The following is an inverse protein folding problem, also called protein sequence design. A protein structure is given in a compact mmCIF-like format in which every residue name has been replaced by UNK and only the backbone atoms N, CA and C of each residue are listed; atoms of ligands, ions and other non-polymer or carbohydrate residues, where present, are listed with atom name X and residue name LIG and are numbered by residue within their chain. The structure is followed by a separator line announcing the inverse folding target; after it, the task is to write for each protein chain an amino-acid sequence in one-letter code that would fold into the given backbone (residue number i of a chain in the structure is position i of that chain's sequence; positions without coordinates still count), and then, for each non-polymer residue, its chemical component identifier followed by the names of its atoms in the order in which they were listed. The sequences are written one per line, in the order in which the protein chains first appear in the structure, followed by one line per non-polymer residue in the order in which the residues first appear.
data_IF_137574341807
#
_entry.id   IF_137574341807
#
_cell.length_a   1.000
_cell.length_b   1.000
_cell.length_c   1.000
_cell.angle_alpha   90.00
_cell.angle_beta   90.00
_cell.angle_gamma   90.00
#
_symmetry.space_group_name_H-M   'P 1'
#
loop_
_entity.id
_entity.type
_entity.pdbx_description
1 polymer ?
#
# COMPACT_ATOMS: atom_id res chain seq x y z
N UNK A 1 38.38 -26.78 -38.75
CA UNK A 1 37.18 -26.67 -38.29
C UNK A 1 36.70 -26.01 -36.75
N UNK A 2 36.62 -24.66 -37.08
CA UNK A 2 36.57 -24.01 -35.56
C UNK A 2 35.50 -24.05 -35.26
N UNK A 3 34.53 -24.05 -34.03
CA UNK A 3 33.38 -24.01 -33.31
C UNK A 3 33.69 -22.63 -32.87
N UNK A 4 32.57 -22.10 -33.95
CA UNK A 4 32.29 -20.09 -32.85
C UNK A 4 31.51 -20.61 -31.60
N UNK A 5 32.24 -20.38 -30.55
CA UNK A 5 31.20 -20.59 -29.37
C UNK A 5 30.58 -19.16 -29.40
N UNK A 6 29.28 -19.29 -30.01
CA UNK A 6 27.99 -17.94 -30.12
C UNK A 6 28.04 -17.93 -28.41
N UNK A 7 28.24 -16.01 -27.99
CA UNK A 7 28.31 -15.82 -26.71
C UNK A 7 26.98 -15.22 -26.83
N UNK A 8 25.73 -15.65 -26.54
CA UNK A 8 24.67 -15.38 -26.04
C UNK A 8 24.67 -14.31 -25.19
N UNK A 9 24.05 -12.63 -25.49
CA UNK A 9 24.43 -11.31 -24.60
C UNK A 9 22.67 -11.53 -23.67
N UNK A 10 22.38 -11.98 -22.50
CA UNK A 10 21.48 -12.60 -22.01
C UNK A 10 20.67 -11.60 -20.93
N UNK A 11 21.68 -10.48 -19.87
CA UNK A 11 21.26 -9.90 -19.41
C UNK A 11 20.54 -8.10 -19.14
N UNK A 12 21.20 -8.02 -20.55
CA UNK A 12 20.51 -6.47 -20.59
C UNK A 12 18.77 -6.24 -21.18
N UNK A 13 18.24 -7.04 -22.23
CA UNK A 13 17.25 -7.19 -22.59
C UNK A 13 16.31 -7.78 -21.63
N UNK A 14 16.33 -8.53 -20.16
CA UNK A 14 15.43 -8.68 -19.10
C UNK A 14 14.96 -7.97 -18.72
N UNK A 15 16.33 -6.69 -18.31
CA UNK A 15 16.01 -5.48 -17.78
C UNK A 15 14.93 -4.61 -18.08
N UNK A 16 14.98 -4.16 -18.92
CA UNK A 16 14.00 -3.09 -19.99
C UNK A 16 12.69 -4.25 -19.88
N UNK A 17 12.67 -5.40 -19.97
CA UNK A 17 11.39 -6.25 -20.03
C UNK A 17 10.27 -6.48 -18.47
N UNK A 18 11.41 -6.03 -17.32
CA UNK A 18 10.95 -6.18 -16.08
C UNK A 18 9.90 -4.83 -15.56
N UNK A 19 11.07 -3.97 -16.31
CA UNK A 19 10.52 -1.76 -16.04
C UNK A 19 9.28 -2.30 -17.40
N UNK A 20 8.84 -2.57 -18.01
CA UNK A 20 8.01 -2.32 -18.55
C UNK A 20 6.76 -3.23 -17.97
N UNK A 21 6.96 -4.12 -17.80
CA UNK A 21 5.84 -5.22 -16.60
C UNK A 21 5.41 -4.32 -15.31
N UNK A 22 6.77 -3.78 -15.04
CA UNK A 22 6.08 -3.03 -13.32
C UNK A 22 5.42 -1.65 -14.03
N UNK A 23 5.27 -0.78 -15.02
CA UNK A 23 4.79 0.18 -15.39
C UNK A 23 3.48 -0.80 -15.80
N UNK A 24 3.03 -1.82 -16.32
CA UNK A 24 1.42 -2.30 -16.28
C UNK A 24 1.22 -2.85 -15.08
N UNK A 25 1.90 -2.88 -14.30
CA UNK A 25 1.63 -3.42 -12.89
C UNK A 25 1.38 -2.00 -11.89
N UNK A 26 1.94 -0.92 -12.39
CA UNK A 26 1.37 0.31 -11.62
C UNK A 26 0.29 0.54 -11.78
N UNK A 27 -0.67 0.07 -13.27
CA UNK A 27 -2.23 0.36 -13.71
C UNK A 27 -2.90 -0.43 -13.16
N UNK A 28 -2.37 -1.43 -12.90
CA UNK A 28 -3.26 -2.24 -11.70
C UNK A 28 -2.82 -1.64 -10.43
N UNK A 29 -2.29 -1.44 -9.95
CA UNK A 29 -1.61 -1.15 -8.28
C UNK A 29 -3.13 0.24 -8.78
N UNK A 30 -2.58 1.05 -9.20
CA UNK A 30 -3.83 2.23 -9.56
C UNK A 30 -5.49 2.24 -9.65
N UNK A 31 -5.19 1.34 -10.30
CA UNK A 31 -6.91 0.48 -10.64
C UNK A 31 -7.74 -0.03 -9.03
N UNK A 32 -6.82 -1.07 -8.62
CA UNK A 32 -7.32 -1.88 -7.53
C UNK A 32 -7.62 -0.57 -6.23
N UNK A 33 -6.74 0.41 -6.36
CA UNK A 33 -6.82 1.61 -5.02
C UNK A 33 -7.96 1.76 -5.58
N UNK A 34 -8.25 2.30 -6.66
CA UNK A 34 -9.51 3.10 -7.27
C UNK A 34 -10.77 2.17 -6.80
N UNK A 35 -10.80 0.83 -7.29
CA UNK A 35 -11.95 -0.21 -6.73
C UNK A 35 -11.90 -0.11 -4.95
N UNK A 36 -10.86 -0.49 -4.73
CA UNK A 36 -11.08 -0.14 -3.08
C UNK A 36 -11.63 1.15 -2.43
N UNK A 37 -11.31 2.11 -2.80
CA UNK A 37 -12.47 3.16 -2.41
C UNK A 37 -13.39 3.49 -2.54
N UNK A 38 -13.63 3.00 -4.04
CA UNK A 38 -15.08 3.52 -4.70
C UNK A 38 -15.89 3.43 -4.14
N UNK A 39 -16.49 1.69 -3.35
CA UNK A 39 -17.50 1.77 -2.34
C UNK A 39 -17.76 2.96 -1.46
N UNK A 40 -17.08 3.79 -1.05
CA UNK A 40 -17.03 4.52 0.34
C UNK A 40 -18.59 6.02 -0.51
N UNK A 41 -18.17 5.69 -1.94
CA UNK A 41 -18.98 6.72 -2.50
C UNK A 41 -20.23 6.11 -2.98
N UNK A 42 -20.45 5.47 -2.73
CA UNK A 42 -21.68 4.34 -3.07
C UNK A 42 -22.10 3.36 -2.20
N UNK A 43 -22.57 4.34 -1.13
CA UNK A 43 -23.07 4.01 0.05
C UNK A 43 -24.62 3.88 0.19
N UNK A 44 -24.78 4.80 -0.56
CA UNK A 44 -26.52 4.92 -1.03
C UNK A 44 -27.10 4.03 -1.95
N UNK A 45 -26.21 4.10 -2.89
CA UNK A 45 -27.12 3.02 -4.11
C UNK A 45 -26.80 1.22 -3.86
N UNK A 46 -25.57 0.70 -2.58
CA UNK A 46 -25.14 -0.19 -2.16
C UNK A 46 -26.52 -0.58 -1.07
N UNK A 47 -26.52 0.72 -0.68
CA UNK A 47 -27.73 0.39 0.57
C UNK A 47 -29.07 0.21 -0.32
N UNK A 48 -30.23 0.99 -1.29
CA UNK A 48 -31.00 0.22 -1.92
C UNK A 48 -30.87 -0.72 -2.67
N UNK A 49 -29.60 -1.26 -3.02
CA UNK A 49 -29.93 -2.44 -3.78
C UNK A 49 -29.86 -4.02 -3.15
N UNK A 50 -29.29 -3.39 -1.86
CA UNK A 50 -28.36 -4.94 -0.90
C UNK A 50 -29.64 -5.25 -0.03
N UNK A 51 -30.29 -3.97 0.20
CA UNK A 51 -31.58 -3.85 1.56
C UNK A 51 -30.42 -3.90 2.85
N UNK A 52 -28.85 -3.39 2.57
CA UNK A 52 -28.06 -3.63 3.84
C UNK A 52 -28.82 -2.29 5.01
N UNK A 53 -28.39 -2.15 6.05
CA UNK A 53 -27.70 -0.92 6.44
C UNK A 53 -26.37 -0.16 6.23
N UNK A 54 -26.13 0.81 6.57
CA UNK A 54 -24.79 1.58 6.77
C UNK A 54 -23.76 1.02 7.13
N UNK A 55 -23.94 -0.06 8.00
CA UNK A 55 -23.42 -0.91 8.72
C UNK A 55 -23.11 -2.40 8.38
N UNK A 56 -23.85 -2.47 7.79
CA UNK A 56 -24.01 -3.80 6.68
C UNK A 56 -22.84 -3.66 5.44
N UNK A 57 -23.31 -2.55 5.14
CA UNK A 57 -22.17 -2.05 3.42
C UNK A 57 -21.03 -1.86 4.01
N UNK A 58 -20.94 -1.02 5.40
CA UNK A 58 -19.11 -0.80 5.78
C UNK A 58 -18.80 -2.38 6.17
N UNK A 59 -19.62 -3.28 6.46
CA UNK A 59 -19.03 -4.65 6.50
C UNK A 59 -18.63 -5.17 5.45
N UNK A 60 -19.54 -5.10 4.53
CA UNK A 60 -19.34 -5.72 3.12
C UNK A 60 -17.85 -5.33 3.01
N UNK A 61 -17.93 -3.45 2.69
CA UNK A 61 -16.43 -3.09 2.73
C UNK A 61 -15.40 -3.44 2.74
N UNK A 62 -15.59 -3.68 4.18
CA UNK A 62 -14.23 -4.56 4.98
C UNK A 62 -13.85 -5.83 4.61
N UNK A 63 -14.79 -6.74 4.02
CA UNK A 63 -14.48 -7.89 3.44
C UNK A 63 -12.97 -8.35 2.91
N UNK A 64 -12.90 -6.98 2.19
CA UNK A 64 -11.48 -6.45 1.34
C UNK A 64 -10.26 -6.98 1.81
N UNK A 65 -10.58 -6.19 3.11
CA UNK A 65 -8.94 -6.72 4.50
C UNK A 65 -8.84 -7.59 4.56
N UNK A 66 -9.22 -8.57 5.43
CA UNK A 66 -9.33 -9.51 5.41
C UNK A 66 -8.13 -10.55 4.84
N UNK A 67 -8.69 -10.36 3.44
CA UNK A 67 -8.06 -11.53 2.32
C UNK A 67 -6.73 -10.63 2.03
N UNK A 68 -6.77 -9.21 2.00
CA UNK A 68 -5.74 -8.54 1.40
C UNK A 68 -4.40 -8.78 2.64
N UNK A 69 -5.05 -8.71 3.81
CA UNK A 69 -3.96 -9.00 4.82
C UNK A 69 -3.42 -10.79 4.34
N UNK A 70 -4.32 -11.54 4.64
CA UNK A 70 -3.76 -12.70 4.72
C UNK A 70 -2.97 -13.47 3.21
N UNK A 71 -3.75 -12.88 1.95
CA UNK A 71 -2.93 -13.35 1.04
C UNK A 71 -1.82 -12.21 0.75
N UNK A 72 -1.77 -11.37 1.23
CA UNK A 72 0.10 -10.54 1.48
C UNK A 72 1.07 -11.36 1.53
N UNK A 73 1.05 -12.78 2.11
CA UNK A 73 2.28 -13.66 2.79
C UNK A 73 1.91 -14.51 1.56
N UNK A 74 0.62 -14.96 0.61
CA UNK A 74 0.69 -15.75 -0.22
C UNK A 74 1.38 -15.02 -1.10
N UNK A 75 0.90 -13.87 -1.19
CA UNK A 75 1.53 -13.01 -2.79
C UNK A 75 2.96 -13.33 -2.51
N UNK A 76 3.64 -12.91 -1.73
CA UNK A 76 4.79 -13.03 -1.61
C UNK A 76 6.06 -13.72 -1.54
N UNK A 77 5.14 -15.83 -1.25
CA UNK A 77 5.70 -16.75 -1.20
C UNK A 77 5.56 -17.41 -2.48
N UNK A 78 4.67 -16.88 -3.39
CA UNK A 78 4.30 -17.27 -4.47
C UNK A 78 5.42 -16.42 -5.67
N UNK A 79 5.52 -15.45 -5.94
CA UNK A 79 6.28 -14.72 -6.69
C UNK A 79 7.76 -15.20 -6.34
N UNK A 80 8.46 -15.39 -4.86
CA UNK A 80 9.80 -16.21 -4.64
C UNK A 80 10.03 -17.80 -5.75
N UNK A 81 8.43 -18.47 -5.32
CA UNK A 81 8.62 -19.62 -5.52
C UNK A 81 8.37 -19.42 -7.44
N UNK A 82 7.17 -19.36 -7.56
CA UNK A 82 6.58 -19.41 -9.13
C UNK A 82 6.78 -18.09 -10.16
N UNK A 83 7.95 -17.11 -9.77
CA UNK A 83 8.08 -16.00 -10.69
C UNK A 83 6.72 -14.90 -10.96
N UNK A 84 7.54 -14.01 -11.38
CA UNK A 84 6.46 -12.65 -11.20
C UNK A 84 5.45 -13.34 -12.75
N UNK A 85 5.75 -13.79 -13.40
CA UNK A 85 5.04 -14.22 -14.96
C UNK A 85 4.10 -15.14 -14.91
N UNK A 86 3.44 -15.60 -13.88
CA UNK A 86 2.27 -16.49 -13.62
C UNK A 86 1.39 -15.66 -12.49
N UNK A 87 1.98 -15.43 -11.31
CA UNK A 87 1.51 -14.83 -10.17
C UNK A 87 0.84 -13.25 -10.12
N UNK A 88 1.60 -12.79 -10.58
CA UNK A 88 0.73 -11.29 -10.80
C UNK A 88 -0.19 -11.09 -11.94
N UNK A 89 -0.39 -11.80 -12.90
CA UNK A 89 -1.75 -11.65 -13.64
C UNK A 89 -2.33 -12.92 -12.88
N UNK A 90 -2.26 -13.71 -12.49
CA UNK A 90 -3.41 -14.57 -11.63
C UNK A 90 -4.16 -13.93 -10.42
N UNK A 91 -3.37 -13.02 -9.83
CA UNK A 91 -3.73 -11.99 -8.73
C UNK A 91 -4.35 -10.75 -9.30
N UNK A 92 -4.40 -10.10 -10.72
CA UNK A 92 -4.80 -9.35 -11.17
C UNK A 92 -5.78 -10.16 -12.13
N UNK A 93 -6.18 -11.02 -12.40
CA UNK A 93 -7.63 -11.78 -12.55
C UNK A 93 -8.24 -12.13 -11.37
N UNK A 94 -8.02 -12.41 -10.16
CA UNK A 94 -8.70 -12.60 -8.94
C UNK A 94 -9.66 -11.03 -8.75
N UNK A 95 -8.78 -10.08 -8.97
CA UNK A 95 -9.41 -8.81 -8.43
C UNK A 95 -10.24 -8.54 -9.86
N UNK A 96 -10.17 -8.70 -10.96
CA UNK A 96 -11.51 -8.84 -12.01
C UNK A 96 -12.21 -9.03 -11.94
N UNK A 97 -12.29 -10.83 -11.86
CA UNK A 97 -13.64 -11.75 -11.06
C UNK A 97 -13.88 -10.76 -10.37
N UNK A 98 -13.54 -10.34 -9.08
CA UNK A 98 -14.12 -10.22 -7.97
C UNK A 98 -14.57 -8.58 -8.35
N UNK A 99 -14.50 -8.04 -9.42
CA UNK A 99 -14.95 -6.84 -9.42
C UNK A 99 -16.18 -7.36 -10.47
N UNK A 100 -16.56 -7.65 -11.43
CA UNK A 100 -17.11 -8.02 -11.98
C UNK A 100 -18.30 -8.88 -11.10
N UNK A 101 -17.97 -9.28 -10.13
CA UNK A 101 -18.95 -10.65 -9.41
C UNK A 101 -19.39 -8.94 -8.26
N UNK A 102 -19.06 -8.17 -8.16
CA UNK A 102 -19.50 -7.15 -7.53
C UNK A 102 -20.17 -6.22 -8.15
N UNK A 103 -20.39 -6.14 -9.29
CA UNK A 103 -21.34 -5.48 -10.24
C UNK A 103 -22.21 -6.41 -10.25
N UNK A 104 -22.72 -7.90 -10.53
CA UNK A 104 -23.54 -8.85 -10.79
C UNK A 104 -25.05 -8.24 -9.90
N UNK A 105 -24.78 -7.34 -8.63
CA UNK A 105 -25.57 -6.59 -8.07
C UNK A 105 -26.50 -7.60 -7.13
N UNK A 106 -26.19 -8.47 -6.78
CA UNK A 106 -26.58 -9.65 -5.48
C UNK A 106 -25.80 -9.37 -4.44
N UNK A 107 -26.38 -9.40 -3.09
CA UNK A 107 -25.56 -9.35 -1.93
C UNK A 107 -24.52 -10.37 -1.87
N UNK A 108 -24.70 -11.97 -2.12
CA UNK A 108 -23.43 -13.00 -2.14
C UNK A 108 -22.35 -12.89 -3.21
N UNK A 109 -23.17 -12.39 -4.32
CA UNK A 109 -21.79 -12.20 -5.68
C UNK A 109 -20.88 -10.84 -5.24
N UNK A 110 -21.44 -9.83 -4.21
CA UNK A 110 -20.73 -8.48 -3.99
C UNK A 110 -19.96 -8.79 -2.92
N UNK A 111 -20.23 -10.33 -1.81
CA UNK A 111 -19.12 -10.79 -0.42
C UNK A 111 -18.30 -11.48 -1.02
N UNK A 112 -18.77 -12.07 -2.39
CA UNK A 112 -17.52 -12.82 -2.59
C UNK A 112 -16.91 -12.14 -3.31
N UNK A 113 -17.00 -11.19 -4.34
CA UNK A 113 -16.67 -10.01 -4.95
C UNK A 113 -15.57 -9.53 -4.49
N UNK A 114 -15.63 -9.02 -3.32
CA UNK A 114 -14.96 -8.04 -2.27
C UNK A 114 -13.78 -9.29 -1.42
N UNK A 115 -14.21 -10.38 -1.26
CA UNK A 115 -13.38 -11.22 -0.94
C UNK A 115 -11.75 -11.69 -2.29
N UNK A 116 -12.50 -11.72 -3.42
CA UNK A 116 -11.62 -11.89 -4.75
C UNK A 116 -11.00 -10.86 -4.66
N UNK A 117 -11.57 -9.64 -4.61
CA UNK A 117 -11.04 -8.38 -5.16
C UNK A 117 -9.66 -7.99 -3.66
N UNK A 118 -10.16 -8.26 -2.61
CA UNK A 118 -8.91 -8.38 -1.23
C UNK A 118 -7.78 -9.11 -1.44
N UNK A 119 -7.93 -10.63 -1.79
CA UNK A 119 -7.15 -11.49 -2.13
C UNK A 119 -6.09 -10.84 -3.62
N UNK A 120 -7.01 -10.74 -4.85
CA UNK A 120 -6.10 -10.24 -5.98
C UNK A 120 -5.30 -8.98 -5.78
N UNK A 121 -5.67 -8.26 -4.69
CA UNK A 121 -4.85 -6.83 -4.82
C UNK A 121 -4.21 -7.03 -3.86
N UNK A 122 -3.31 -7.78 -3.01
CA UNK A 122 -2.16 -8.52 -2.62
C UNK A 122 -1.13 -8.39 -3.21
N UNK A 123 -1.47 -9.17 -4.91
CA UNK A 123 -0.07 -8.99 -5.60
C UNK A 123 0.02 -8.03 -6.28
N UNK A 124 -0.59 -6.96 -6.16
CA UNK A 124 -0.28 -5.79 -6.62
C UNK A 124 0.85 -4.70 -6.19
N UNK A 125 1.13 -4.32 -5.02
CA UNK A 125 2.08 -3.84 -4.42
C UNK A 125 3.30 -4.69 -4.78
N UNK A 126 3.15 -5.87 -3.93
CA UNK A 126 4.02 -6.87 -3.81
C UNK A 126 4.84 -7.18 -4.89
N UNK A 127 3.91 -7.66 -5.82
CA UNK A 127 4.20 -7.54 -7.67
C UNK A 127 4.97 -6.64 -8.24
N UNK A 128 4.79 -5.47 -7.63
CA UNK A 128 5.40 -4.25 -8.46
C UNK A 128 6.27 -4.25 -8.22
N UNK A 129 6.71 -3.90 -6.54
CA UNK A 129 7.87 -4.39 -6.02
C UNK A 129 9.04 -5.06 -6.36
N UNK A 130 8.51 -6.39 -6.49
CA UNK A 130 9.51 -7.34 -6.89
C UNK A 130 9.80 -7.56 -8.78
N UNK A 131 8.72 -6.86 -9.42
CA UNK A 131 9.43 -6.50 -10.70
C UNK A 131 10.04 -5.18 -10.74
N UNK A 132 10.14 -4.03 -9.77
CA UNK A 132 11.06 -3.23 -9.93
C UNK A 132 12.43 -3.39 -8.87
N UNK A 133 12.35 -4.66 -8.10
CA UNK A 133 13.90 -4.72 -7.69
C UNK A 133 14.58 -5.67 -8.19
N UNK A 134 13.95 -6.15 -9.84
CA UNK A 134 14.50 -7.05 -10.72
C UNK A 134 14.75 -6.24 -12.12
N UNK A 135 14.02 -4.93 -12.29
CA UNK A 135 14.40 -3.99 -13.06
C UNK A 135 15.49 -2.89 -12.86
N UNK A 136 15.20 -2.46 -11.73
CA UNK A 136 15.77 -1.32 -11.29
C UNK A 136 17.27 -1.96 -11.05
N UNK A 137 18.20 -0.84 -11.01
CA UNK A 137 19.51 -1.22 -9.90
C UNK A 137 19.19 -0.67 -8.75
N UNK A 138 20.25 -0.92 -7.65
CA UNK A 138 19.64 -0.71 -6.34
C UNK A 138 19.54 1.25 -6.11
N UNK A 139 20.59 1.98 -7.15
CA UNK A 139 20.78 3.30 -6.47
C UNK A 139 19.54 3.78 -6.77
N UNK A 140 18.32 3.27 -7.55
CA UNK A 140 17.07 3.72 -7.79
C UNK A 140 15.46 2.75 -7.09
N UNK A 141 16.22 1.72 -6.10
CA UNK A 141 15.01 1.16 -6.43
C UNK A 141 13.93 1.62 -4.81
N UNK A 142 14.79 2.49 -3.76
CA UNK A 142 13.59 3.36 -3.09
C UNK A 142 12.79 4.28 -3.67
N UNK A 143 13.23 4.88 -5.12
CA UNK A 143 12.42 5.85 -5.70
C UNK A 143 11.28 5.20 -6.71
N UNK A 144 11.73 3.71 -7.23
CA UNK A 144 10.64 2.90 -8.23
C UNK A 144 9.46 2.46 -6.51
N UNK A 145 10.11 1.94 -5.48
CA UNK A 145 8.49 2.11 -4.72
C UNK A 145 8.48 3.07 -4.45
N UNK A 146 8.59 4.42 -3.96
CA UNK A 146 7.92 5.82 -3.97
C UNK A 146 6.87 6.07 -5.22
N UNK A 147 7.44 5.65 -6.07
CA UNK A 147 6.26 6.10 -7.48
C UNK A 147 5.48 4.75 -7.50
N UNK A 148 5.85 3.49 -6.85
CA UNK A 148 4.93 2.71 -6.85
C UNK A 148 3.98 2.87 -5.99
N UNK A 149 3.75 3.77 -4.49
CA UNK A 149 2.75 3.69 -3.73
C UNK A 149 2.45 4.78 -4.51
N UNK A 150 2.84 5.82 -4.79
CA UNK A 150 2.19 7.39 -5.50
C UNK A 150 0.96 7.13 -6.33
N UNK A 151 1.25 6.08 -7.78
CA UNK A 151 0.16 5.63 -8.41
C UNK A 151 -1.02 4.97 -7.49
N UNK A 152 -0.50 4.48 -6.19
CA UNK A 152 -1.46 3.63 -5.31
C UNK A 152 -2.22 4.83 -4.89
N UNK A 153 -1.91 5.27 -4.37
CA UNK A 153 -2.57 6.73 -3.83
C UNK A 153 -3.33 7.59 -4.71
N UNK A 154 -3.11 7.74 -5.58
CA UNK A 154 -2.91 8.38 -6.60
C UNK A 154 -4.90 7.59 -7.63
N UNK A 155 -4.53 6.33 -7.39
CA UNK A 155 -5.80 5.41 -8.11
C UNK A 155 -6.71 5.98 -6.72
N UNK A 156 -6.36 5.25 -5.31
CA UNK A 156 -7.58 5.81 -4.25
C UNK A 156 -8.23 7.24 -4.21
N UNK A 157 -7.44 7.79 -4.45
CA UNK A 157 -8.07 9.91 -4.93
C UNK A 157 -8.86 9.86 -6.19
N UNK A 158 -8.79 8.95 -6.87
CA UNK A 158 -9.35 9.18 -8.17
C UNK A 158 -10.64 8.49 -8.13
N UNK A 159 -10.39 7.15 -7.42
CA UNK A 159 -11.64 6.27 -6.78
C UNK A 159 -12.38 7.03 -5.75
N UNK A 160 -11.87 7.82 -5.15
CA UNK A 160 -13.28 8.86 -4.58
C UNK A 160 -13.54 9.99 -5.33
N UNK A 161 -12.76 10.61 -6.02
CA UNK A 161 -13.49 11.63 -6.53
C UNK A 161 -14.10 11.82 -8.18
N UNK A 162 -13.51 10.61 -8.81
CA UNK A 162 -14.18 10.68 -10.18
C UNK A 162 -15.37 9.64 -10.48
N UNK A 163 -15.18 8.70 -9.41
CA UNK A 163 -16.37 7.46 -9.55
C UNK A 163 -17.81 7.88 -9.25
N UNK A 164 -17.57 8.72 -8.10
CA UNK A 164 -18.97 9.98 -7.73
C UNK A 164 -19.66 10.03 -9.10
N UNK A 165 -19.23 11.20 -9.18
CA UNK A 165 -19.78 11.80 -10.44
C UNK A 165 -20.27 11.00 -11.74
N UNK A 166 -19.01 9.71 -12.15
CA UNK A 166 -19.22 8.94 -13.17
C UNK A 166 -20.68 8.18 -12.97
N UNK A 167 -20.55 7.51 -12.00
CA UNK A 167 -21.95 6.72 -11.34
C UNK A 167 -23.14 7.46 -11.69
N UNK A 168 -23.41 9.14 -10.72
CA UNK A 168 -24.50 9.54 -11.07
C UNK A 168 -24.90 10.58 -12.17
N UNK A 169 -24.12 10.29 -13.06
CA UNK A 169 -24.22 10.87 -14.27
C UNK A 169 -24.80 9.84 -15.58
N UNK A 170 -22.83 9.16 -15.67
CA UNK A 170 -22.88 8.44 -17.03
C UNK A 170 -22.91 7.39 -17.08
N UNK A 171 -22.91 6.73 -16.40
CA UNK A 171 -23.15 4.76 -16.38
C UNK A 171 -23.53 4.32 -14.63
N UNK A 172 -24.38 3.28 -14.94
CA UNK A 172 -24.76 2.58 -13.56
C UNK A 172 -23.41 2.35 -12.73
N UNK A 173 -23.44 2.10 -11.44
CA UNK A 173 -22.62 1.30 -10.60
C UNK A 173 -22.18 -0.14 -11.29
N UNK A 174 -22.91 -1.04 -11.26
CA UNK A 174 -22.77 -1.54 -11.98
C UNK A 174 -21.86 -2.16 -13.30
N UNK A 175 -22.20 -1.47 -14.14
CA UNK A 175 -21.52 -1.15 -15.54
C UNK A 175 -20.15 -0.59 -15.12
N UNK A 176 -19.79 -0.16 -14.22
CA UNK A 176 -18.83 0.52 -13.54
C UNK A 176 -17.96 -0.53 -13.30
N UNK A 177 -18.03 -1.24 -12.97
CA UNK A 177 -17.46 -2.24 -11.87
C UNK A 177 -17.36 -3.53 -12.72
N UNK A 178 -18.43 -3.73 -13.77
CA UNK A 178 -17.64 -4.64 -15.07
C UNK A 178 -16.97 -4.34 -15.56
N UNK A 179 -17.47 -2.80 -15.96
CA UNK A 179 -16.25 -2.50 -17.18
C UNK A 179 -14.79 -2.16 -16.45
N UNK A 180 -14.91 -2.06 -15.13
CA UNK A 180 -13.00 -2.46 -14.29
C UNK A 180 -12.86 -3.77 -14.39
N UNK A 181 -13.43 -4.25 -14.28
CA UNK A 181 -12.92 -5.68 -14.36
C UNK A 181 -12.52 -6.52 -14.98
N UNK A 182 -13.42 -5.73 -16.31
CA UNK A 182 -12.67 -6.04 -18.03
C UNK A 182 -11.51 -5.99 -18.12
N UNK A 183 -11.33 -4.32 -18.00
CA UNK A 183 -9.84 -3.35 -17.89
C UNK A 183 -9.08 -4.12 -17.30
N UNK A 184 -9.05 -4.35 -15.91
CA UNK A 184 -8.09 -5.44 -15.28
C UNK A 184 -7.59 -6.57 -15.99
N UNK A 185 -8.52 -7.32 -16.75
CA UNK A 185 -8.34 -8.61 -17.48
C UNK A 185 -7.87 -7.82 -18.40
N UNK A 186 -7.97 -7.24 -19.46
CA UNK A 186 -6.91 -6.57 -19.89
C UNK A 186 -5.42 -6.55 -19.83
N UNK A 187 -5.39 -6.14 -18.35
CA UNK A 187 -3.85 -5.03 -18.12
C UNK A 187 -3.30 -6.85 -17.58
N UNK A 188 -4.10 -7.85 -17.08
CA UNK A 188 -3.08 -9.12 -16.57
C UNK A 188 -2.89 -9.85 -17.92
N UNK A 189 -3.54 -9.61 -19.29
CA UNK A 189 -2.59 -9.92 -20.61
C UNK A 189 -1.54 -9.55 -20.64
N UNK A 190 -1.90 -8.09 -20.89
CA UNK A 190 -0.87 -7.13 -20.86
C UNK A 190 0.94 -7.55 -20.29
N UNK A 191 0.52 -7.46 -18.91
CA UNK A 191 1.85 -8.04 -17.68
C UNK A 191 2.07 -9.54 -18.00
N UNK A 192 1.04 -10.20 -18.52
CA UNK A 192 1.57 -11.68 -18.72
C UNK A 192 2.29 -11.80 -19.64
N UNK A 193 2.29 -11.15 -21.15
CA UNK A 193 3.15 -11.10 -22.43
C UNK A 193 4.32 -10.23 -21.95
N UNK A 194 4.46 -9.24 -20.85
CA UNK A 194 5.57 -7.86 -21.14
C UNK A 194 6.62 -8.96 -19.86
N UNK A 195 6.02 -9.74 -18.85
CA UNK A 195 6.93 -10.18 -17.74
C UNK A 195 7.71 -11.40 -18.45
N UNK A 196 9.22 -11.34 -17.88
CA UNK A 196 10.15 -12.30 -18.77
C UNK A 196 9.91 -13.81 -18.11
N UNK A 197 9.60 -15.16 -18.61
CA UNK A 197 9.59 -16.55 -18.42
C UNK A 197 11.30 -16.33 -18.18
N UNK A 198 11.44 -16.97 -16.79
CA UNK A 198 12.30 -18.35 -16.51
C UNK A 198 13.29 -17.59 -16.15
N UNK A 199 13.49 -16.64 -15.28
CA UNK A 199 14.52 -15.85 -14.59
C UNK A 199 14.77 -16.65 -13.26
N UNK A 200 13.63 -17.62 -12.55
CA UNK A 200 13.39 -17.73 -11.30
C UNK A 200 12.84 -18.96 -11.08
N UNK A 201 12.37 -19.90 -12.45
CA UNK A 201 12.43 -21.51 -11.78
C UNK A 201 13.52 -22.09 -11.66
N UNK A 202 13.55 -21.77 -10.11
CA UNK A 202 14.64 -22.92 -9.71
C UNK A 202 13.38 -24.31 -9.62
N UNK A 203 14.64 -25.20 -10.21
CA UNK A 203 13.70 -26.46 -9.85
C UNK A 203 12.77 -26.97 -8.51
N UNK A 204 11.62 -27.31 -9.08
CA UNK A 204 10.47 -27.31 -7.17
C UNK A 204 11.05 -28.67 -6.85
N UNK A 205 12.29 -28.16 -6.10
CA UNK A 205 12.62 -29.48 -5.26
C UNK A 205 12.26 -30.26 -4.22
N UNK A 206 10.92 -29.85 -3.85
CA UNK A 206 9.92 -30.29 -3.50
C UNK A 206 8.34 -30.04 -3.58
N UNK A 207 8.10 -31.39 -3.59
CA UNK A 207 6.47 -30.91 -3.85
C UNK A 207 5.48 -30.88 -2.92
N UNK A 208 6.35 -30.45 -2.05
CA UNK A 208 5.07 -29.81 -0.19
C UNK A 208 5.17 -28.49 -0.58
N UNK A 209 3.44 -28.30 -0.35
CA UNK A 209 3.06 -27.05 -0.36
C UNK A 209 4.14 -26.17 0.56
N UNK A 210 4.12 -26.60 1.93
CA UNK A 210 4.65 -26.33 3.05
C UNK A 210 6.31 -25.54 2.90
N UNK A 211 6.59 -26.23 1.59
CA UNK A 211 8.40 -25.20 1.16
C UNK A 211 8.22 -23.95 0.75
N UNK A 212 7.06 -23.37 0.15
CA UNK A 212 6.81 -22.49 -0.66
C UNK A 212 6.49 -21.40 0.62
N UNK A 213 6.41 -21.87 1.75
CA UNK A 213 6.70 -21.06 3.01
C UNK A 213 8.13 -20.86 3.81
N UNK A 214 9.54 -21.70 3.52
CA UNK A 214 10.40 -21.86 3.67
C UNK A 214 11.23 -20.59 3.74
N UNK A 215 11.02 -19.39 2.57
CA UNK A 215 11.50 -18.43 2.27
C UNK A 215 10.86 -17.39 3.95
N UNK A 216 9.87 -17.26 4.34
CA UNK A 216 9.60 -16.63 5.77
C UNK A 216 10.30 -16.98 6.72
N UNK A 217 10.60 -18.06 7.06
CA UNK A 217 11.63 -18.57 8.08
C UNK A 217 13.29 -17.79 7.66
N UNK A 218 13.62 -17.40 6.87
CA UNK A 218 14.68 -16.50 6.30
C UNK A 218 15.00 -15.00 6.74
N UNK A 219 13.07 -14.75 6.42
CA UNK A 219 13.47 -13.42 6.50
C UNK A 219 12.85 -12.81 8.02
N UNK A 220 11.37 -14.17 8.88
CA UNK A 220 11.22 -13.46 10.05
C UNK A 220 12.54 -13.98 11.06
N UNK A 221 13.54 -14.71 10.65
CA UNK A 221 14.54 -15.02 11.55
C UNK A 221 15.93 -14.06 11.73
N UNK A 222 15.83 -13.10 10.77
CA UNK A 222 16.21 -11.72 10.72
C UNK A 222 15.12 -10.57 12.05
N UNK A 223 16.40 -9.87 12.99
CA UNK A 223 15.82 -9.13 14.00
C UNK A 223 15.35 -8.00 13.18
N UNK A 224 16.23 -7.26 11.93
CA UNK A 224 15.77 -6.48 11.32
C UNK A 224 14.35 -5.75 10.35
N UNK A 225 14.33 -7.23 10.31
CA UNK A 225 12.44 -7.26 8.90
C UNK A 225 11.55 -6.99 10.27
N UNK A 226 11.74 -6.96 11.42
CA UNK A 226 10.65 -6.67 12.44
C UNK A 226 10.40 -5.21 12.53
N UNK A 227 12.13 -4.50 12.92
CA UNK A 227 12.31 -3.47 12.60
C UNK A 227 11.65 -2.62 11.26
N UNK A 228 11.80 -3.01 10.58
CA UNK A 228 11.51 -2.68 9.22
C UNK A 228 9.99 -2.55 9.19
N UNK A 229 9.64 -3.83 9.90
CA UNK A 229 8.15 -3.80 8.93
C UNK A 229 7.34 -2.99 10.57
N UNK A 230 7.42 -3.60 12.02
CA UNK A 230 7.03 -2.30 13.18
C UNK A 230 7.60 -0.67 12.87
N UNK A 231 8.30 -0.30 12.31
CA UNK A 231 8.56 1.05 11.75
C UNK A 231 7.18 1.34 10.76
N UNK A 232 7.54 0.94 9.68
CA UNK A 232 6.76 0.87 9.13
C UNK A 232 5.17 1.21 8.81
N UNK A 233 4.86 -0.01 9.66
CA UNK A 233 3.68 -0.51 10.26
C UNK A 233 3.08 1.01 11.28
N UNK A 234 3.58 1.12 12.10
CA UNK A 234 3.18 2.95 13.02
C UNK A 234 3.49 3.78 12.63
N UNK A 235 4.37 4.08 11.18
CA UNK A 235 4.14 5.67 10.18
C UNK A 235 2.87 5.53 9.19
N UNK A 236 2.15 4.62 8.66
CA UNK A 236 0.61 3.99 8.53
C UNK A 236 -0.06 4.65 9.09
N UNK A 237 0.05 4.22 10.53
CA UNK A 237 -1.52 4.49 11.38
C UNK A 237 -1.65 5.74 11.39
N UNK A 238 -0.93 6.64 11.12
CA UNK A 238 -1.44 8.48 11.10
C UNK A 238 -2.53 8.59 10.27
N UNK A 239 -2.06 8.06 8.38
CA UNK A 239 -2.67 7.67 7.69
C UNK A 239 -3.95 7.22 7.29
N UNK A 240 -3.74 5.78 8.04
CA UNK A 240 -4.60 5.11 7.97
C UNK A 240 -6.14 4.96 8.54
N UNK A 241 -5.56 5.31 10.15
CA UNK A 241 -6.69 5.82 10.99
C UNK A 241 -6.97 7.03 11.41
N UNK A 242 -5.81 8.26 11.23
CA UNK A 242 -6.30 9.43 11.77
C UNK A 242 -6.57 10.28 10.55
N UNK A 243 -6.43 9.74 8.96
CA UNK A 243 -6.85 10.70 7.91
C UNK A 243 -7.83 9.86 7.64
N UNK A 244 -7.92 8.40 7.41
CA UNK A 244 -8.85 8.03 5.79
C UNK A 244 -9.84 7.58 6.68
N UNK A 245 -10.03 7.50 8.27
CA UNK A 245 -10.87 6.95 9.11
C UNK A 245 -11.69 7.76 9.96
N UNK A 246 -10.69 8.53 10.65
CA UNK A 246 -11.32 9.15 11.94
C UNK A 246 -10.81 11.40 10.91
N UNK A 247 -10.05 11.48 10.28
CA UNK A 247 -9.80 12.87 9.61
C UNK A 247 -11.20 13.36 9.29
N UNK A 248 -12.10 13.13 8.24
CA UNK A 248 -13.46 14.10 8.37
C UNK A 248 -13.85 13.96 9.35
N UNK A 249 -14.01 13.37 10.54
CA UNK A 249 -14.87 13.23 11.99
C UNK A 249 -14.31 14.01 12.56
N UNK A 250 -12.50 14.64 12.88
CA UNK A 250 -12.04 15.28 13.82
C UNK A 250 -12.31 16.89 12.75
N UNK A 251 -12.18 17.00 11.32
CA UNK A 251 -12.37 18.30 11.05
C UNK A 251 -13.72 18.47 11.43
N UNK A 252 -14.67 18.22 11.43
CA UNK A 252 -16.06 17.59 11.46
C UNK A 252 -16.44 18.43 13.25
N UNK A 253 -16.44 17.63 13.83
CA UNK A 253 -16.58 17.48 15.12
C UNK A 253 -15.97 17.88 16.48
N UNK A 254 -14.62 18.03 15.86
CA UNK A 254 -13.38 18.60 16.85
C UNK A 254 -12.96 20.23 16.53
N UNK A 255 -12.94 20.15 14.99
CA UNK A 255 -13.10 21.87 14.70
C UNK A 255 -14.16 22.63 13.81
N UNK A 256 -15.00 22.27 13.90
CA UNK A 256 -16.41 22.54 13.30
C UNK A 256 -16.60 23.31 11.52
N UNK A 257 -15.91 21.88 11.05
CA UNK A 257 -15.49 22.72 9.92
C UNK A 257 -16.91 22.16 8.84
N UNK A 258 -16.97 23.15 8.11
CA UNK A 258 -18.21 22.09 7.21
C UNK A 258 -17.59 20.82 6.19
N UNK A 259 -19.11 20.22 5.99
CA UNK A 259 -18.08 19.05 5.11
C UNK A 259 -17.46 18.89 4.04
N UNK A 260 -17.74 19.96 2.99
CA UNK A 260 -16.72 19.84 2.13
C UNK A 260 -15.26 20.45 2.60
N UNK A 261 -15.38 21.48 3.11
CA UNK A 261 -14.15 21.81 3.54
C UNK A 261 -13.43 20.82 4.57
N UNK A 262 -14.07 20.27 5.14
CA UNK A 262 -13.55 18.64 5.86
C UNK A 262 -13.02 17.83 4.99
N UNK A 263 -13.57 17.08 3.86
CA UNK A 263 -13.45 16.51 2.87
C UNK A 263 -11.79 16.73 2.09
N UNK A 264 -11.89 17.95 1.44
CA UNK A 264 -10.87 18.64 0.97
C UNK A 264 -9.69 19.26 1.99
N UNK A 265 -9.90 19.27 2.70
CA UNK A 265 -8.86 19.49 4.34
C UNK A 265 -7.85 18.04 3.75
N UNK A 266 -9.10 16.71 4.75
CA UNK A 266 -8.32 15.30 4.27
C UNK A 266 -7.83 14.93 3.16
N UNK A 267 -8.48 14.96 2.01
CA UNK A 267 -7.81 15.27 0.72
C UNK A 267 -6.16 15.84 0.85
N UNK A 268 -5.77 16.49 1.09
CA UNK A 268 -4.31 16.82 1.94
C UNK A 268 -3.18 16.14 1.80
N UNK A 269 -3.86 15.04 2.20
CA UNK A 269 -2.75 13.90 3.35
C UNK A 269 -2.71 12.95 2.09
N UNK A 270 -3.76 12.24 1.47
CA UNK A 270 -3.32 11.46 0.21
C UNK A 270 -2.07 12.12 -1.26
N UNK A 271 -2.67 13.53 -0.96
CA UNK A 271 -1.84 14.41 -1.95
C UNK A 271 -0.31 14.37 -1.80
N UNK A 272 -0.29 14.46 -0.71
CA UNK A 272 1.05 14.59 0.45
C UNK A 272 1.93 13.27 -0.37
N UNK A 273 1.41 12.36 0.10
CA UNK A 273 1.85 10.78 -0.24
C UNK A 273 1.96 10.50 -1.75
N UNK A 274 1.27 11.25 -2.69
CA UNK A 274 1.70 11.14 -4.13
C UNK A 274 2.77 11.76 -4.54
N UNK A 275 3.48 13.21 -3.70
CA UNK A 275 4.57 13.55 -3.55
C UNK A 275 5.32 13.16 -3.09
N UNK A 276 5.26 12.99 -1.32
CA UNK A 276 6.23 12.43 -0.47
C UNK A 276 7.05 11.02 -0.35
N UNK A 277 6.07 10.78 -1.85
CA UNK A 277 6.49 8.72 -2.03
C UNK A 277 8.07 8.74 -3.18
N UNK A 278 7.87 9.63 -4.00
CA UNK A 278 8.82 9.36 -4.60
C UNK A 278 9.97 10.39 -4.49
N UNK A 279 9.74 11.66 -4.21
CA UNK A 279 10.37 12.31 -3.04
C UNK A 279 11.46 12.09 -2.19
N UNK A 280 10.74 11.30 -1.19
CA UNK A 280 11.78 11.03 -0.41
C UNK A 280 12.54 9.60 -0.72
N UNK A 281 11.67 8.61 -2.04
CA UNK A 281 12.54 7.30 -2.12
C UNK A 281 13.62 8.21 -2.88
N UNK A 282 13.45 9.24 -3.90
CA UNK A 282 14.52 9.96 -4.78
C UNK A 282 15.44 10.14 -3.92
N UNK A 283 15.48 10.56 -2.94
CA UNK A 283 16.43 11.53 -1.92
C UNK A 283 16.88 10.51 -0.99
N UNK A 284 16.32 9.51 -0.71
CA UNK A 284 17.47 8.23 -0.26
C UNK A 284 18.39 7.82 -0.94
N UNK A 285 17.80 7.51 -2.45
CA UNK A 285 18.64 7.03 -3.53
C UNK A 285 19.78 8.02 -3.90
N UNK A 286 19.40 9.25 -3.83
CA UNK A 286 20.73 10.29 -3.79
C UNK A 286 21.53 10.28 -2.92
N UNK A 287 21.02 10.47 -1.97
CA UNK A 287 22.21 9.69 -0.38
C UNK A 287 22.85 9.04 -0.02
N UNK A 288 22.32 8.13 -1.32
CA UNK A 288 22.56 6.24 -1.21
C UNK A 288 22.72 5.93 0.35
N UNK A 289 21.82 6.67 1.32
CA UNK A 289 21.91 6.29 3.04
C UNK A 289 20.09 6.16 3.19
N UNK A 290 19.61 5.48 3.89
CA UNK A 290 17.64 5.08 3.96
C UNK A 290 17.66 5.36 5.09
N UNK A 291 18.38 5.42 6.23
CA UNK A 291 18.02 5.85 7.66
C UNK A 291 17.96 7.47 8.12
N UNK A 292 18.28 8.33 7.04
CA UNK A 292 18.66 9.86 7.17
C UNK A 292 17.13 10.01 7.08
N UNK A 293 16.43 9.48 5.74
CA UNK A 293 15.89 9.89 4.97
C UNK A 293 14.21 9.71 5.50
N UNK A 294 14.40 8.43 6.09
CA UNK A 294 12.97 7.69 7.22
C UNK A 294 12.95 8.79 7.92
N UNK A 295 14.18 8.95 8.70
CA UNK A 295 14.19 9.83 10.31
C UNK A 295 13.64 11.13 9.96
N UNK A 296 14.04 11.72 9.04
CA UNK A 296 14.03 13.08 8.59
C UNK A 296 11.95 13.59 8.02
N UNK A 297 12.05 12.22 7.34
CA UNK A 297 10.70 12.48 6.92
C UNK A 297 9.38 11.82 7.86
N UNK A 298 9.86 11.33 9.08
CA UNK A 298 8.89 10.77 10.24
C UNK A 298 9.07 12.30 11.11
N UNK A 299 9.88 12.76 10.95
CA UNK A 299 9.96 14.33 11.93
C UNK A 299 9.05 15.32 11.35
N UNK A 300 8.88 15.22 9.79
CA UNK A 300 8.27 16.09 9.30
C UNK A 300 6.53 15.58 9.55
N UNK A 301 6.57 14.39 9.48
CA UNK A 301 5.07 13.59 9.71
C UNK A 301 4.62 14.19 11.03
N UNK A 302 5.96 13.88 12.30
CA UNK A 302 5.33 14.23 13.57
C UNK A 302 5.01 15.28 13.68
N UNK A 303 5.84 16.65 13.02
CA UNK A 303 5.75 18.10 13.60
C UNK A 303 4.09 18.38 12.48
N UNK A 304 4.11 17.77 11.76
CA UNK A 304 2.84 18.34 10.55
C UNK A 304 1.06 17.51 12.13
N UNK A 305 1.52 16.25 11.97
CA UNK A 305 0.15 15.76 12.85
C UNK A 305 0.56 16.80 13.96
N UNK A 306 0.68 16.64 15.04
CA UNK A 306 1.22 17.01 16.36
C UNK A 306 0.74 18.73 16.03
N UNK A 307 0.68 19.74 14.70
CA UNK A 307 0.25 20.60 14.66
C UNK A 307 -1.28 21.18 14.12
N UNK A 308 -1.25 19.81 13.58
CA UNK A 308 -2.95 19.71 12.99
C UNK A 308 -3.41 19.62 13.83
N UNK A 309 -3.26 18.87 15.01
CA UNK A 309 -3.89 18.25 16.05
C UNK A 309 -3.87 19.28 17.13
N UNK A 310 -2.89 19.58 18.00
CA UNK A 310 -3.10 20.59 19.23
C UNK A 310 -2.67 21.92 18.87
N UNK A 311 -2.42 22.61 17.54
CA UNK A 311 -2.40 23.83 17.53
C UNK A 311 -3.25 23.98 16.11
N UNK A 312 -4.42 23.87 16.03
CA UNK A 312 -5.02 24.05 15.06
C UNK A 312 -4.91 25.44 14.91
N UNK A 313 -4.75 25.96 13.80
CA UNK A 313 -4.91 27.51 13.11
C UNK A 313 -3.41 28.32 13.28
N UNK A 314 -2.59 27.69 13.82
CA UNK A 314 -0.66 28.48 13.95
C UNK A 314 -0.60 28.46 12.44
N UNK A 315 -0.78 27.09 11.09
CA UNK A 315 -0.79 27.44 10.30
C UNK A 315 -1.84 26.79 8.65
N UNK A 316 -1.37 27.05 7.77
CA UNK A 316 -2.49 26.82 6.72
C UNK A 316 -2.70 25.10 7.09
N UNK A 317 -4.19 25.01 7.27
CA UNK A 317 -4.55 24.00 7.38
C UNK A 317 -3.83 22.79 5.84
N UNK A 318 -4.51 23.19 4.86
CA UNK A 318 -4.29 22.79 3.77
C UNK A 318 -2.85 22.60 3.44
N UNK A 319 -1.54 23.21 3.59
CA UNK A 319 -0.12 23.42 3.82
C UNK A 319 0.16 21.79 4.95
N UNK A 320 -0.52 22.01 5.67
CA UNK A 320 -0.38 21.45 6.94
C UNK A 320 -0.57 19.32 6.67
N UNK A 321 -1.61 19.14 6.43
CA UNK A 321 -2.16 18.49 5.40
C UNK A 321 -1.48 17.47 4.16
N UNK A 322 -0.93 18.42 3.35
CA UNK A 322 0.12 18.26 2.66
C UNK A 322 1.42 17.37 3.10
N UNK A 323 2.25 18.49 4.28
CA UNK A 323 3.09 18.06 4.56
C UNK A 323 3.38 16.95 4.87
N UNK A 324 2.05 16.44 6.38
CA UNK A 324 1.65 15.67 6.36
C UNK A 324 1.84 14.22 5.82
N UNK A 325 1.14 14.17 4.61
CA UNK A 325 1.63 13.25 4.07
C UNK A 325 2.92 12.82 3.16
N UNK A 326 3.60 14.41 3.17
CA UNK A 326 4.66 14.32 2.48
C UNK A 326 5.58 12.97 3.39
N UNK A 327 5.42 13.53 4.86
CA UNK A 327 6.58 13.15 5.51
C UNK A 327 5.76 11.65 5.83
N UNK A 328 4.73 11.17 5.37
CA UNK A 328 4.76 9.70 5.53
C UNK A 328 4.61 9.14 4.11
N UNK A 329 5.53 9.27 3.17
CA UNK A 329 6.13 8.81 2.00
C UNK A 329 7.21 8.04 2.80
N UNK A 330 7.72 8.60 3.73
CA UNK A 330 8.72 8.07 4.49
C UNK A 330 8.64 6.55 5.07
N UNK A 331 7.33 6.18 5.49
CA UNK A 331 6.57 4.74 5.60
C UNK A 331 7.38 3.71 4.36
N UNK A 332 7.61 4.32 3.10
CA UNK A 332 7.95 3.65 2.39
C UNK A 332 9.65 3.12 2.40
N UNK A 333 10.72 3.85 3.18
CA UNK A 333 11.76 3.56 2.86
C UNK A 333 11.74 2.14 3.81
N UNK A 334 11.40 1.54 4.57
CA UNK A 334 11.10 0.12 5.30
C UNK A 334 11.68 -0.90 4.34
N UNK A 335 10.62 -0.60 3.48
CA UNK A 335 10.41 -1.37 1.87
C UNK A 335 11.09 -1.73 1.35
N UNK A 336 12.37 -0.72 1.06
CA UNK A 336 13.58 -0.42 0.39
C UNK A 336 14.77 -1.71 1.48
N UNK A 337 14.71 -0.91 2.72
CA UNK A 337 15.68 -1.56 3.95
C UNK A 337 15.34 -3.05 4.08
N UNK A 338 14.17 -3.52 3.98
CA UNK A 338 13.97 -5.10 4.84
C UNK A 338 14.57 -5.95 2.86
N UNK A 339 14.51 -5.37 2.03
CA UNK A 339 14.68 -5.97 0.65
C UNK A 339 16.30 -6.13 0.26
N UNK A 340 17.12 -4.91 1.09
CA UNK A 340 18.65 -4.91 1.20
C UNK A 340 19.20 -5.73 2.27
N UNK A 341 18.17 -6.08 3.39
CA UNK A 341 18.99 -6.31 4.33
C UNK A 341 18.56 -7.94 4.64
N UNK A 342 17.97 -8.55 3.67
CA UNK A 342 17.46 -10.29 3.04
C UNK A 342 18.13 -10.41 1.51
N UNK A 343 18.22 -12.06 1.42
CA UNK A 343 18.85 -12.04 0.81
C UNK A 343 18.02 -12.16 -0.73
N UNK A 344 18.69 -12.03 -1.52
CA UNK A 344 17.98 -11.88 -2.77
C UNK A 344 16.76 -12.51 -3.55
N UNK A 345 17.21 -14.21 -2.96
CA UNK A 345 16.32 -15.19 -2.96
C UNK A 345 15.05 -14.96 -2.29
N UNK A 346 14.38 -14.07 -1.62
CA UNK A 346 13.49 -13.79 -0.19
C UNK A 346 13.05 -12.68 -0.65
N UNK A 347 12.90 -11.96 -1.80
CA UNK A 347 12.68 -10.25 -2.07
C UNK A 347 11.05 -10.14 -1.96
N UNK A 348 10.75 -11.27 -2.75
CA UNK A 348 8.98 -11.47 -2.50
C UNK A 348 8.22 -11.85 -1.40
N UNK A 349 8.85 -12.77 -0.67
CA UNK A 349 8.26 -13.06 0.87
C UNK A 349 8.84 -11.22 1.96
N UNK A 350 10.06 -11.14 1.84
CA UNK A 350 10.16 -9.74 2.76
C UNK A 350 9.38 -8.94 2.15
N UNK A 351 8.95 -8.30 0.77
CA UNK A 351 7.87 -7.46 0.79
C UNK A 351 6.53 -7.89 0.77
N UNK A 352 6.32 -9.37 0.73
CA UNK A 352 5.06 -9.78 1.90
C UNK A 352 4.62 -9.81 3.53
N UNK A 353 5.95 -10.05 4.08
CA UNK A 353 6.09 -9.77 5.81
C UNK A 353 6.31 -8.65 5.79
N UNK A 354 6.48 -7.57 5.16
CA UNK A 354 6.65 -5.82 5.82
C UNK A 354 4.82 -5.66 5.36
N UNK A 355 4.78 -6.10 4.55
CA UNK A 355 3.41 -5.96 3.90
C UNK A 355 2.00 -6.21 4.78
N UNK A 356 2.16 -7.47 5.16
CA UNK A 356 1.38 -8.15 6.06
C UNK A 356 1.36 -7.78 7.49
N UNK A 357 2.60 -6.69 8.18
CA UNK A 357 3.04 -6.08 9.29
C UNK A 357 2.18 -5.08 9.06
N UNK A 358 2.27 -4.35 8.57
CA UNK A 358 1.69 -2.83 8.03
C UNK A 358 0.33 -2.71 8.25
N UNK A 359 -0.18 -3.73 7.49
CA UNK A 359 -2.00 -4.22 7.86
C UNK A 359 -2.26 -4.64 8.62
N UNK A 360 -1.83 -5.89 9.45
CA UNK A 360 -2.04 -5.85 10.56
C UNK A 360 -2.32 -4.93 11.73
N UNK A 361 -1.01 -4.03 11.73
CA UNK A 361 -1.46 -3.11 12.48
C UNK A 361 -1.94 -2.16 12.42
N UNK A 362 -2.85 -2.17 11.40
CA UNK A 362 -4.11 -0.93 10.83
C UNK A 362 -4.98 -1.72 11.30
N UNK A 363 -5.16 -3.06 10.99
CA UNK A 363 -6.62 -4.29 11.32
C UNK A 363 -6.78 -3.92 12.81
N UNK A 364 -5.58 -3.97 13.68
CA UNK A 364 -5.28 -4.01 15.07
C UNK A 364 -6.20 -2.83 15.78
N UNK A 365 -5.03 -1.81 15.19
CA UNK A 365 -5.52 -0.51 16.71
C UNK A 365 -6.49 0.66 15.59
N UNK A 366 -7.31 0.22 14.62
CA UNK A 366 -8.53 0.79 14.15
C UNK A 366 -9.58 0.92 14.86
N UNK A 367 -10.22 -0.72 15.51
CA UNK A 367 -11.28 -0.82 16.59
C UNK A 367 -10.95 -0.12 17.48
N UNK A 368 -9.32 -0.21 17.87
CA UNK A 368 -8.81 0.35 19.42
C UNK A 368 -8.95 1.54 19.76
N UNK A 369 -8.56 2.25 18.34
CA UNK A 369 -8.88 4.25 18.61
C UNK A 369 -10.24 4.06 17.97
N UNK A 370 -11.13 3.58 17.75
CA UNK A 370 -12.71 4.21 17.73
C UNK A 370 -13.25 3.81 19.27
N UNK A 371 -12.38 2.56 20.00
CA UNK A 371 -12.96 2.03 20.92
C UNK A 371 -12.62 3.43 22.30
N UNK A 372 -11.19 3.81 21.98
CA UNK A 372 -10.70 5.05 22.88
C UNK A 372 -11.51 5.91 22.65
N UNK A 373 -11.66 6.61 21.30
CA UNK A 373 -12.63 7.57 21.39
C UNK A 373 -13.86 7.80 21.72
N UNK A 374 -14.85 6.45 21.51
CA UNK A 374 -16.03 6.25 22.52
C UNK A 374 -15.92 6.28 23.89
N UNK A 375 -15.06 5.73 24.52
CA UNK A 375 -14.51 5.90 25.77
C UNK A 375 -14.12 7.31 26.75
N UNK A 376 -13.38 7.88 25.72
CA UNK A 376 -12.88 9.65 26.08
C UNK A 376 -13.83 10.40 26.27
N UNK A 377 -15.07 10.29 24.92
CA UNK A 377 -16.23 10.85 24.62
C UNK A 377 -17.44 10.69 25.87
N UNK A 378 -17.37 9.66 27.14
CA UNK A 378 -18.61 8.91 27.60
C UNK A 378 -19.47 8.70 26.80
N UNK A 379 -19.54 8.25 25.68
CA UNK A 379 -21.00 8.19 25.01
C UNK A 379 -21.44 9.73 24.49
N UNK A 380 -20.78 10.82 24.48
CA UNK A 380 -20.84 12.15 24.39
C UNK A 380 -20.58 12.86 22.63
N UNK A 381 -20.82 14.08 22.44
CA UNK A 381 -19.93 14.52 21.90
C UNK A 381 -18.55 14.31 21.48
N UNK A 382 -17.65 14.16 20.78
CA UNK A 382 -16.62 14.07 19.96
C UNK A 382 -16.01 15.77 20.10
N UNK A 383 -15.57 16.26 21.01
CA UNK A 383 -15.15 17.73 20.94
C UNK A 383 -13.25 17.63 20.58
N UNK A 384 -12.85 18.63 20.00
CA UNK A 384 -11.50 18.31 19.79
C UNK A 384 -10.44 18.17 21.36
N UNK A 385 -11.11 18.36 22.30
CA UNK A 385 -10.56 18.10 23.49
C UNK A 385 -9.85 16.07 23.15
N UNK A 386 -10.99 15.26 23.59
CA UNK A 386 -11.70 14.08 23.09
C UNK A 386 -10.53 13.89 21.80
N UNK A 387 -10.42 14.25 20.86
CA UNK A 387 -9.35 14.02 19.55
C UNK A 387 -8.08 14.35 20.46
N UNK A 388 -7.67 15.29 20.80
CA UNK A 388 -6.79 15.49 20.88
C UNK A 388 -5.75 14.81 22.22
N UNK A 389 -7.07 13.95 22.93
CA UNK A 389 -6.41 12.87 23.98
C UNK A 389 -6.00 11.87 23.13
N UNK A 390 -7.15 11.04 22.81
CA UNK A 390 -6.90 9.90 21.49
C UNK A 390 -5.65 9.97 20.90
N UNK A 391 -5.62 11.28 20.22
CA UNK A 391 -4.24 11.25 19.15
C UNK A 391 -3.31 11.25 19.59
N UNK A 392 -2.65 11.29 21.10
CA UNK A 392 -1.77 11.12 22.19
C UNK A 392 -0.78 10.25 21.80
N UNK A 393 -1.91 8.84 21.48
CA UNK A 393 -1.59 7.24 21.11
C UNK A 393 -1.29 7.34 19.53
N UNK A 394 -1.34 8.26 18.78
CA UNK A 394 -0.84 7.94 17.06
C UNK A 394 0.49 8.80 17.28
N UNK A 395 0.77 10.30 17.95
CA UNK A 395 2.31 10.68 18.02
C UNK A 395 3.05 9.85 18.78
N UNK A 396 2.85 8.88 19.79
CA UNK A 396 3.55 8.05 20.53
C UNK A 396 3.83 6.81 19.53
N UNK A 397 2.71 6.40 18.38
CA UNK A 397 3.07 5.72 17.36
C UNK A 397 4.28 5.98 16.71
N UNK A 398 4.26 7.39 16.20
CA UNK A 398 5.37 7.78 15.30
C UNK A 398 6.49 7.79 15.48
N UNK A 399 6.48 8.46 17.31
CA UNK A 399 7.94 8.56 17.88
C UNK A 399 8.61 7.11 18.14
N UNK A 400 7.44 6.19 18.51
CA UNK A 400 8.15 4.75 18.53
C UNK A 400 8.87 3.85 17.11
N UNK A 401 8.30 4.51 16.10
CA UNK A 401 8.53 4.23 15.11
C UNK A 401 10.30 5.23 14.23
N UNK A 402 10.08 6.46 14.71
CA UNK A 402 11.27 7.03 14.97
C UNK A 402 12.56 6.11 15.61
N UNK A 403 12.08 5.66 17.24
CA UNK A 403 13.28 5.18 17.84
C UNK A 403 13.60 3.81 17.31
N UNK A 404 12.28 3.36 16.54
CA UNK A 404 12.71 1.84 16.02
C UNK A 404 13.74 1.98 14.55
N UNK A 405 13.53 2.49 14.03
CA UNK A 405 14.26 3.40 12.75
C UNK A 405 15.43 3.51 13.55
N UNK A 406 16.22 4.21 14.37
CA UNK A 406 17.28 4.03 14.91
C UNK A 406 18.24 2.90 15.11
N UNK A 407 17.66 2.01 15.21
CA UNK A 407 17.87 0.69 15.14
C UNK A 407 18.34 -0.55 13.56
N UNK A 408 17.52 0.06 13.16
CA UNK A 408 17.81 -0.61 11.55
C UNK A 408 19.15 -0.19 11.16
N UNK A 409 19.80 -1.56 10.78
CA UNK A 409 20.83 -1.15 10.35
C UNK A 409 21.12 -0.29 8.42
N UNK A 410 21.62 0.68 8.72
CA UNK A 410 21.94 1.58 7.90
C UNK A 410 22.14 0.65 6.21
N UNK A 411 21.50 0.65 5.13
CA UNK A 411 21.43 0.39 3.84
C UNK A 411 21.74 1.74 2.93
N UNK A 412 21.92 1.18 1.33
CA UNK A 412 21.61 1.83 0.19
C UNK A 412 23.24 1.34 -0.45
N UNK A 413 23.04 2.69 -1.53
CA UNK A 413 24.19 2.67 -2.15
C UNK A 413 25.68 2.47 -2.23
N UNK A 414 25.82 3.80 -1.04
CA UNK A 414 26.78 4.51 -0.38
C UNK A 414 27.45 3.35 0.61
N UNK A 415 26.45 2.53 1.46
CA UNK A 415 26.99 1.51 2.24
C UNK A 415 27.78 0.26 1.77
N UNK A 416 26.90 -0.33 0.36
CA UNK A 416 27.64 -1.15 -0.25
C UNK A 416 28.73 -0.78 -1.01
N UNK A 417 29.22 0.23 -1.39
CA UNK A 417 30.24 0.64 -2.19
C UNK A 417 31.08 0.74 -1.31
N UNK A 418 31.09 0.84 0.37
CA UNK A 418 32.50 0.99 1.42
C UNK A 418 32.77 -0.41 1.79
N UNK A 419 31.64 -1.29 1.47
CA UNK A 419 32.13 -2.80 2.06
C UNK A 419 32.82 -3.25 0.87
N UNK A 420 33.09 -3.01 -0.04
CA UNK A 420 34.09 -3.35 -1.17
C UNK A 420 34.97 -2.77 -2.25
N UNK A 421 35.36 -1.85 -1.24
CA UNK A 421 36.68 -0.90 -0.89
C UNK A 421 37.08 -1.06 0.37
#
# INVERSE_FOLDING_TARGET
MSVEATTATPIQSSRGAFIVAWAFCLIFYFGQYALRSAPGVMIPELTGTFGLTALGVSALIGLYYYTYSTFSILAGASLDRFGAKSVIPTGILMTALGAVLFGLGSAGDAEIGRLLQGAGSAFAFTGAVYLASHGFPAKYLATAIGFTQCFGMLGGSVGQFAVGPLIHGAISWQNFWIFAGVVLAVIAVLVWISTPGGHDTRPACSSKLLSMFTPYKTVLSNPQSYLCGFSAGLLFLPTTIGDMIWGVPFLREGLGAGYAEAVNRATMVPLGWVIGCPLLGYLADRIGRRKPVLIGGALVMLASAATVVYLPGVAPPYLLGLLLGIGSGAAMIPYSSIKELNPDRVKGSATGAINFLVFTFSALVAPAYGWLLNHLSAGGPRTLGVFQEASTAGMAAIVLAIILACFIRETGSAVTQKVLS
#
